data_IF_767642946933
#
_entry.id   IF_767642946933
#
_cell.length_a   1.000
_cell.length_b   1.000
_cell.length_c   1.000
_cell.angle_alpha   90.00
_cell.angle_beta   90.00
_cell.angle_gamma   90.00
#
_symmetry.space_group_name_H-M   'P 1'
#
loop_
_entity.id
_entity.type
_entity.pdbx_description
1 polymer ?
#
# COMPACT_ATOMS: atom_id res chain seq x y z
N UNK A 1 43.73 -46.35 52.39
CA UNK A 1 43.80 -47.53 51.31
C UNK A 1 43.51 -48.75 51.44
N UNK A 2 42.30 -49.10 50.56
CA UNK A 2 42.77 -49.94 49.26
C UNK A 2 41.34 -50.02 48.40
N UNK A 3 41.80 -49.92 47.17
CA UNK A 3 41.13 -50.04 45.72
C UNK A 3 39.64 -50.94 46.31
N UNK A 4 38.90 -50.50 45.72
CA UNK A 4 38.01 -51.79 44.45
C UNK A 4 37.06 -50.73 43.62
N UNK A 5 37.12 -51.73 42.29
CA UNK A 5 36.96 -51.27 41.09
C UNK A 5 35.83 -52.18 40.94
N UNK A 6 34.68 -52.21 40.49
CA UNK A 6 33.59 -52.90 40.11
C UNK A 6 32.94 -52.28 39.25
N UNK A 7 32.52 -52.66 37.46
CA UNK A 7 31.88 -52.52 36.53
C UNK A 7 30.30 -52.56 36.76
N UNK A 8 29.35 -51.62 36.22
CA UNK A 8 28.53 -51.75 35.45
C UNK A 8 27.26 -50.96 35.09
N UNK A 9 26.73 -51.02 34.02
CA UNK A 9 26.52 -49.67 32.88
C UNK A 9 25.41 -48.48 33.12
N UNK A 10 25.43 -47.44 32.44
CA UNK A 10 24.61 -46.71 32.19
C UNK A 10 23.32 -47.19 31.08
N UNK A 11 22.71 -47.54 31.49
CA UNK A 11 21.22 -47.37 31.31
C UNK A 11 20.61 -45.99 30.59
N UNK A 12 20.79 -45.68 29.27
CA UNK A 12 19.59 -44.50 28.43
C UNK A 12 18.46 -44.75 28.70
N UNK A 13 17.71 -43.45 29.47
CA UNK A 13 16.75 -43.00 29.34
C UNK A 13 15.92 -42.00 30.35
N UNK A 14 15.79 -40.42 30.11
CA UNK A 14 15.04 -39.93 30.04
C UNK A 14 15.10 -38.83 30.09
N UNK A 15 14.40 -37.71 29.57
CA UNK A 15 14.45 -36.56 29.29
C UNK A 15 14.97 -35.82 27.88
N UNK A 16 14.44 -36.42 26.91
CA UNK A 16 13.97 -34.65 26.03
C UNK A 16 12.50 -34.58 25.20
N UNK A 17 11.72 -34.01 26.35
CA UNK A 17 10.09 -33.24 25.83
C UNK A 17 10.57 -31.76 26.11
N UNK A 18 11.31 -30.65 25.21
CA UNK A 18 10.96 -29.65 25.13
C UNK A 18 11.46 -28.80 24.14
N UNK A 19 11.34 -29.07 23.06
CA UNK A 19 12.07 -28.37 21.92
C UNK A 19 11.02 -28.26 20.46
N UNK A 20 9.46 -27.78 20.50
CA UNK A 20 8.65 -27.84 19.82
C UNK A 20 7.41 -26.80 20.11
N UNK A 21 7.94 -25.06 20.25
CA UNK A 21 6.76 -24.41 21.02
C UNK A 21 7.67 -22.60 21.02
N UNK A 22 8.55 -22.47 19.68
CA UNK A 22 8.75 -21.22 19.90
C UNK A 22 9.47 -20.33 18.47
N UNK A 23 8.07 -20.98 17.23
CA UNK A 23 8.18 -20.53 15.88
C UNK A 23 6.99 -20.55 15.30
N UNK A 24 6.31 -19.56 16.04
CA UNK A 24 4.89 -19.18 15.76
C UNK A 24 4.36 -18.08 15.88
N UNK A 25 5.21 -16.72 16.05
CA UNK A 25 4.81 -15.36 16.13
C UNK A 25 5.60 -14.58 15.36
N UNK A 26 6.08 -14.90 14.59
CA UNK A 26 6.69 -13.27 13.76
C UNK A 26 6.20 -13.46 12.76
N UNK A 27 5.18 -14.48 12.32
CA UNK A 27 4.81 -14.48 10.86
C UNK A 27 2.73 -13.48 10.31
N UNK A 28 2.55 -13.36 10.86
CA UNK A 28 1.37 -12.58 11.27
C UNK A 28 0.62 -11.31 10.96
N UNK A 29 1.59 -10.79 10.81
CA UNK A 29 1.79 -8.99 10.76
C UNK A 29 1.93 -8.72 9.36
N UNK A 30 2.59 -9.58 8.48
CA UNK A 30 3.15 -8.77 7.20
C UNK A 30 1.44 -9.39 6.44
N UNK A 31 0.78 -9.75 6.75
CA UNK A 31 -0.43 -9.79 5.88
C UNK A 31 -1.46 -9.13 5.31
N UNK A 32 -1.04 -7.68 6.11
CA UNK A 32 -2.63 -6.74 5.74
C UNK A 32 -2.05 -5.76 4.91
N UNK A 33 -0.64 -5.39 4.46
CA UNK A 33 0.08 -4.35 3.57
C UNK A 33 0.34 -5.46 2.13
N UNK A 34 0.22 -7.18 2.30
CA UNK A 34 0.89 -8.15 1.65
C UNK A 34 -0.67 -8.79 0.95
N UNK A 35 -1.72 -8.64 1.62
CA UNK A 35 -2.94 -9.29 1.31
C UNK A 35 -2.76 -9.29 -0.62
N UNK A 36 -2.38 -7.66 -1.31
CA UNK A 36 -2.42 -7.78 -2.67
C UNK A 36 -1.06 -8.22 -3.63
N UNK A 37 -0.21 -9.33 -2.89
CA UNK A 37 0.77 -9.61 -3.31
C UNK A 37 1.19 -11.33 -3.39
N UNK A 38 0.18 -12.26 -2.51
CA UNK A 38 0.58 -13.55 -2.62
C UNK A 38 -0.59 -14.29 -3.06
N UNK A 39 -1.75 -14.20 -4.16
CA UNK A 39 -2.49 -14.92 -4.54
C UNK A 39 -2.41 -14.52 -6.17
N UNK A 40 -0.87 -15.12 -7.10
CA UNK A 40 -1.23 -15.13 -8.28
C UNK A 40 -0.12 -16.22 -9.36
N UNK A 41 -0.74 -17.53 -9.09
CA UNK A 41 0.00 -18.24 -10.03
C UNK A 41 -1.58 -19.29 -10.30
N UNK A 42 -1.84 -18.77 -11.97
CA UNK A 42 -2.37 -19.42 -12.98
C UNK A 42 -3.38 -18.42 -13.48
N UNK A 43 -3.39 -18.37 -15.11
CA UNK A 43 -4.19 -17.78 -15.84
C UNK A 43 -4.75 -18.65 -16.42
N UNK A 44 -6.16 -19.00 -16.74
CA UNK A 44 -6.51 -19.62 -17.96
C UNK A 44 -7.60 -18.68 -18.49
N UNK A 45 -7.57 -19.51 -19.71
CA UNK A 45 -7.25 -18.02 -20.92
C UNK A 45 -9.16 -18.14 -21.43
N UNK A 46 -9.44 -17.34 -21.93
CA UNK A 46 -10.63 -17.11 -22.90
C UNK A 46 -10.79 -15.78 -23.88
N UNK A 47 -11.68 -15.62 -25.44
CA UNK A 47 -11.25 -14.61 -26.26
C UNK A 47 -12.81 -14.06 -26.29
N UNK A 48 -12.76 -12.73 -26.82
CA UNK A 48 -13.75 -12.13 -27.84
C UNK A 48 -14.76 -11.30 -27.71
N UNK A 49 -15.30 -10.38 -27.91
CA UNK A 49 -15.08 -9.75 -29.42
C UNK A 49 -16.16 -8.48 -28.80
N UNK A 50 -15.61 -7.39 -29.78
CA UNK A 50 -16.02 -5.62 -29.93
C UNK A 50 -17.61 -5.27 -30.29
N UNK A 51 -18.02 -4.40 -29.95
CA UNK A 51 -18.92 -3.13 -30.89
C UNK A 51 -19.31 -2.22 -29.91
N UNK A 52 -18.86 -1.13 -30.80
CA UNK A 52 -18.95 0.40 -30.63
C UNK A 52 -20.10 0.82 -31.04
N UNK A 53 -20.84 2.42 -30.88
CA UNK A 53 -21.14 3.85 -31.52
C UNK A 53 -21.47 4.77 -30.16
N UNK A 54 -21.18 6.03 -30.84
CA UNK A 54 -21.20 7.36 -30.42
C UNK A 54 -22.82 8.10 -29.71
N UNK A 55 -22.36 8.75 -29.23
CA UNK A 55 -22.78 10.30 -29.44
C UNK A 55 -23.02 11.05 -28.33
N UNK A 56 -22.33 12.24 -28.65
CA UNK A 56 -21.53 13.73 -28.04
C UNK A 56 -22.97 14.60 -27.66
N UNK A 57 -22.93 15.32 -26.68
CA UNK A 57 -23.05 16.91 -26.49
C UNK A 57 -22.54 17.11 -25.94
N UNK A 58 -21.54 18.84 -25.99
CA UNK A 58 -20.59 19.17 -25.32
C UNK A 58 -21.49 20.91 -24.47
N UNK A 59 -20.79 21.10 -23.37
CA UNK A 59 -20.63 22.38 -22.92
C UNK A 59 -19.45 22.11 -21.33
N UNK A 60 -19.10 23.65 -21.02
CA UNK A 60 -18.03 24.18 -21.70
C UNK A 60 -16.97 24.01 -20.31
N UNK A 61 -15.98 24.63 -20.88
CA UNK A 61 -14.58 24.43 -20.18
C UNK A 61 -14.23 24.78 -18.63
N UNK A 62 -13.37 24.38 -17.70
CA UNK A 62 -12.48 24.40 -16.47
C UNK A 62 -11.31 24.10 -16.80
N UNK A 63 -10.63 24.77 -16.01
CA UNK A 63 -8.96 24.44 -15.90
C UNK A 63 -8.76 23.77 -15.26
N UNK A 64 -8.21 22.32 -15.84
CA UNK A 64 -7.37 21.29 -14.79
C UNK A 64 -8.29 20.08 -14.94
N UNK A 65 -8.82 19.89 -15.74
CA UNK A 65 -9.38 18.63 -16.06
C UNK A 65 -10.32 18.43 -17.11
N UNK A 66 -9.89 18.43 -18.12
CA UNK A 66 -10.61 17.68 -19.36
C UNK A 66 -11.76 17.02 -18.98
N UNK A 67 -13.04 17.20 -19.56
CA UNK A 67 -14.37 15.72 -19.82
C UNK A 67 -13.59 14.99 -20.78
N UNK A 68 -13.84 13.72 -20.26
CA UNK A 68 -13.33 13.01 -21.77
C UNK A 68 -14.76 12.09 -22.60
N UNK A 69 -14.16 12.32 -24.09
CA UNK A 69 -15.47 12.21 -24.90
C UNK A 69 -15.05 11.17 -25.21
N UNK A 70 -13.10 10.12 -25.45
CA UNK A 70 -13.03 8.71 -25.27
C UNK A 70 -12.24 8.22 -24.61
N UNK A 71 -12.40 7.42 -23.01
CA UNK A 71 -11.89 6.51 -22.22
C UNK A 71 -10.90 5.83 -23.35
N UNK A 72 -10.43 5.47 -23.80
CA UNK A 72 -9.44 4.86 -24.29
C UNK A 72 -9.18 3.38 -24.02
N UNK A 73 -9.26 3.43 -22.51
CA UNK A 73 -8.88 2.26 -21.59
C UNK A 73 -7.23 2.48 -21.74
N UNK A 74 -7.09 1.23 -20.60
CA UNK A 74 -5.56 1.30 -20.10
C UNK A 74 -5.20 0.66 -21.67
N UNK A 75 -3.64 0.85 -22.03
CA UNK A 75 -2.80 1.30 -23.12
C UNK A 75 -2.27 0.12 -22.81
N UNK A 76 -1.14 0.05 -22.04
CA UNK A 76 0.17 -1.10 -21.75
C UNK A 76 -0.38 -2.42 -21.49
N UNK A 77 0.33 -3.69 -21.39
CA UNK A 77 0.02 -4.56 -20.53
C UNK A 77 -0.35 -4.82 -19.18
N UNK A 78 0.73 -3.94 -19.01
CA UNK A 78 0.83 -3.68 -17.04
C UNK A 78 -0.33 -2.99 -16.52
N UNK A 79 -0.98 -1.81 -16.96
CA UNK A 79 -2.21 -1.29 -17.30
C UNK A 79 -3.62 -2.00 -17.34
N UNK A 80 -3.71 -2.94 -18.24
CA UNK A 80 -4.39 -4.05 -18.29
C UNK A 80 -4.83 -4.99 -17.14
N UNK A 81 -3.03 -5.24 -16.61
CA UNK A 81 -3.10 -6.49 -15.55
C UNK A 81 -3.71 -5.93 -14.49
N UNK A 82 -3.46 -4.60 -14.20
CA UNK A 82 -3.95 -3.95 -12.83
C UNK A 82 -4.94 -3.71 -13.06
N UNK A 83 -5.76 -3.44 -13.84
CA UNK A 83 -7.01 -2.74 -14.42
C UNK A 83 -8.49 -4.03 -13.83
N UNK A 84 -7.78 -5.18 -14.40
CA UNK A 84 -8.23 -6.76 -14.29
C UNK A 84 -7.73 -7.37 -12.48
N UNK A 85 -7.03 -6.80 -11.98
CA UNK A 85 -6.32 -7.02 -10.78
C UNK A 85 -7.40 -5.94 -9.84
N UNK A 86 -8.09 -4.84 -10.17
CA UNK A 86 -8.58 -4.47 -9.38
C UNK A 86 -10.40 -4.75 -10.10
N UNK A 87 -10.64 -5.15 -10.79
CA UNK A 87 -11.90 -5.91 -11.07
C UNK A 87 -11.79 -7.77 -10.25
N UNK A 88 -10.94 -8.16 -10.18
CA UNK A 88 -10.71 -9.31 -9.03
C UNK A 88 -10.95 -9.15 -7.73
N UNK A 89 -10.17 -7.74 -7.24
CA UNK A 89 -10.39 -7.20 -5.64
C UNK A 89 -12.25 -6.88 -5.73
N UNK A 90 -12.50 -6.30 -6.18
CA UNK A 90 -13.59 -5.59 -6.41
C UNK A 90 -14.87 -7.23 -6.52
N UNK A 91 -14.79 -7.70 -7.09
CA UNK A 91 -15.76 -9.26 -7.22
C UNK A 91 -15.51 -9.96 -6.36
N UNK A 92 -13.99 -10.00 -5.51
CA UNK A 92 -13.65 -10.93 -4.30
C UNK A 92 -14.82 -10.24 -3.01
N UNK A 93 -14.60 -9.37 -3.21
CA UNK A 93 -15.24 -8.28 -1.88
C UNK A 93 -17.28 -8.82 -2.16
N UNK A 94 -17.52 -8.52 -3.30
CA UNK A 94 -18.70 -8.54 -3.53
C UNK A 94 -19.09 -10.20 -3.45
N UNK A 95 -18.70 -11.10 -4.11
CA UNK A 95 -19.01 -12.33 -3.50
C UNK A 95 -18.75 -13.12 -2.18
N UNK A 96 -18.24 -12.49 -1.34
CA UNK A 96 -17.97 -12.81 -0.28
C UNK A 96 -18.46 -11.25 0.74
N UNK A 97 -17.45 -11.40 1.58
CA UNK A 97 -17.40 -10.45 2.67
C UNK A 97 -15.90 -9.62 3.17
N UNK A 98 -15.65 -8.80 4.14
CA UNK A 98 -14.78 -8.83 5.20
C UNK A 98 -13.93 -9.59 4.88
N UNK A 99 -12.35 -9.86 5.15
CA UNK A 99 -11.40 -11.19 4.97
C UNK A 99 -11.23 -11.16 6.66
N UNK A 100 -11.65 -11.80 7.73
CA UNK A 100 -10.77 -10.94 9.46
C UNK A 100 -9.54 -11.77 9.21
N UNK A 101 -8.92 -12.83 8.80
CA UNK A 101 -7.67 -13.07 8.84
C UNK A 101 -6.87 -11.77 8.24
N UNK A 102 -7.55 -11.16 7.29
CA UNK A 102 -6.62 -9.82 6.96
C UNK A 102 -6.82 -8.87 7.66
N UNK A 103 -7.63 -8.32 8.02
CA UNK A 103 -8.41 -7.56 8.97
C UNK A 103 -7.52 -7.53 10.69
N UNK A 104 -7.66 -8.98 11.76
CA UNK A 104 -7.70 -9.17 12.91
C UNK A 104 -6.04 -8.44 13.17
N UNK A 105 -4.83 -8.75 12.55
CA UNK A 105 -3.83 -8.54 12.68
C UNK A 105 -3.36 -6.61 12.90
N UNK A 106 -4.63 -6.22 12.19
CA UNK A 106 -4.16 -4.44 12.36
C UNK A 106 -4.88 -4.02 13.59
N UNK A 107 -5.60 -4.75 14.56
CA UNK A 107 -5.79 -4.11 15.92
C UNK A 107 -4.66 -3.67 16.74
N UNK A 108 -3.69 -4.17 16.53
CA UNK A 108 -2.51 -3.89 17.54
C UNK A 108 -1.72 -2.57 16.85
N UNK A 109 -1.99 -2.49 15.18
CA UNK A 109 -1.90 -1.00 14.99
C UNK A 109 -2.59 0.47 14.89
N UNK A 110 -3.73 0.10 15.80
CA UNK A 110 -4.81 1.31 16.07
C UNK A 110 -5.30 0.96 17.69
N UNK A 111 -5.12 2.49 17.72
CA UNK A 111 -6.17 2.79 19.28
C UNK A 111 -7.78 2.84 19.19
N UNK A 112 -8.11 2.71 19.91
CA UNK A 112 -9.85 2.56 19.45
C UNK A 112 -10.98 1.73 19.17
N UNK A 113 -9.96 0.46 19.04
CA UNK A 113 -10.83 -0.68 17.98
C UNK A 113 -11.40 -1.43 18.91
N UNK A 114 -11.39 -1.73 19.99
CA UNK A 114 -12.11 -2.50 21.03
C UNK A 114 -12.76 -1.52 21.91
N UNK A 115 -12.84 -0.45 22.03
CA UNK A 115 -13.31 0.96 22.72
C UNK A 115 -14.80 0.95 22.10
N UNK A 116 -15.78 0.67 22.40
CA UNK A 116 -16.96 0.54 21.66
C UNK A 116 -17.31 2.38 21.19
N UNK A 117 -16.94 3.40 22.09
CA UNK A 117 -17.36 4.94 22.42
C UNK A 117 -16.58 5.59 21.32
N UNK A 118 -14.88 4.80 21.17
CA UNK A 118 -13.73 5.67 20.15
C UNK A 118 -13.69 5.48 18.97
N UNK A 119 -13.41 6.20 17.85
CA UNK A 119 -13.13 6.00 16.60
C UNK A 119 -11.90 5.79 16.92
N UNK A 120 -11.19 4.49 15.96
CA UNK A 120 -10.16 4.06 15.76
C UNK A 120 -8.98 5.12 15.11
N UNK A 121 -7.62 5.21 15.57
CA UNK A 121 -6.79 6.22 14.53
C UNK A 121 -5.15 5.35 14.69
N UNK A 122 -4.15 5.56 14.10
CA UNK A 122 -3.42 4.66 13.90
C UNK A 122 -2.19 4.90 14.94
N UNK A 123 -1.47 4.36 15.65
CA UNK A 123 -0.63 4.24 16.48
C UNK A 123 0.70 4.65 15.94
N UNK A 124 1.22 5.36 17.15
CA UNK A 124 2.62 5.69 16.55
C UNK A 124 3.50 4.28 16.57
N UNK A 125 4.16 4.41 15.50
CA UNK A 125 5.90 3.46 15.87
C UNK A 125 6.31 2.99 16.61
N UNK A 126 6.49 4.42 17.94
CA UNK A 126 6.92 4.73 19.33
C UNK A 126 6.49 3.93 20.46
N UNK A 127 5.08 3.47 20.09
CA UNK A 127 4.03 3.56 20.76
C UNK A 127 3.28 1.63 20.73
N UNK A 128 4.30 1.11 19.78
CA UNK A 128 3.99 -0.70 19.37
C UNK A 128 4.86 -1.25 20.38
N UNK A 129 4.46 -2.46 20.42
CA UNK A 129 5.44 -3.83 21.46
C UNK A 129 5.42 -4.65 20.58
N UNK A 130 7.09 -4.72 20.69
CA UNK A 130 8.48 -3.90 20.67
C UNK A 130 7.82 -2.81 19.65
N UNK A 131 8.57 -1.68 20.31
CA UNK A 131 8.11 -0.25 19.64
C UNK A 131 9.51 -0.02 18.28
N UNK A 132 9.32 0.16 17.65
CA UNK A 132 10.08 0.97 16.63
C UNK A 132 10.47 1.97 16.49
N UNK A 133 11.46 2.19 16.01
CA UNK A 133 12.33 3.79 16.67
C UNK A 133 11.92 4.77 15.41
N UNK A 134 11.74 6.18 15.63
CA UNK A 134 11.51 6.86 14.46
C UNK A 134 12.78 6.69 13.56
N UNK A 135 11.94 7.02 12.03
CA UNK A 135 12.86 7.08 11.67
C UNK A 135 12.56 5.55 10.28
N UNK A 136 12.28 4.86 10.84
CA UNK A 136 12.31 2.92 10.62
C UNK A 136 11.50 2.90 9.65
N UNK A 137 10.62 3.66 9.34
CA UNK A 137 9.57 3.45 7.77
C UNK A 137 9.79 4.60 7.33
N UNK A 138 10.51 4.78 5.74
CA UNK A 138 10.93 5.47 4.86
C UNK A 138 10.16 5.27 3.75
N UNK A 139 9.72 6.33 2.88
CA UNK A 139 8.66 5.95 1.29
C UNK A 139 8.43 7.45 0.22
N UNK A 140 8.63 6.57 -0.81
CA UNK A 140 8.14 8.00 -1.95
C UNK A 140 6.82 7.45 -2.13
N UNK A 141 6.14 8.67 -2.25
CA UNK A 141 4.74 8.87 -2.56
C UNK A 141 4.54 10.10 -3.60
N UNK A 142 3.04 9.50 -4.26
CA UNK A 142 2.61 10.29 -5.35
C UNK A 142 1.28 11.07 -4.36
N UNK A 143 1.44 12.31 -3.64
CA UNK A 143 0.05 13.35 -2.95
C UNK A 143 -0.32 13.43 -4.17
N UNK A 144 -1.99 13.51 -3.41
CA UNK A 144 -3.20 13.55 -4.05
C UNK A 144 -3.32 15.39 -3.78
N UNK A 145 -2.76 15.86 -3.32
CA UNK A 145 -3.13 17.12 -2.29
C UNK A 145 -2.97 18.96 -3.17
N UNK A 146 -2.02 18.61 -4.23
CA UNK A 146 -2.13 19.54 -5.21
C UNK A 146 -3.31 19.39 -6.35
N UNK A 147 -4.44 18.40 -6.14
CA UNK A 147 -5.67 18.43 -7.02
C UNK A 147 -7.03 18.90 -6.23
N UNK A 148 -7.31 20.10 -5.63
CA UNK A 148 -9.15 20.26 -4.88
C UNK A 148 -9.82 19.18 -5.72
N UNK A 149 -9.93 18.61 -6.78
CA UNK A 149 -10.85 18.15 -7.66
C UNK A 149 -10.79 16.23 -7.09
N UNK A 150 -9.62 15.90 -7.03
CA UNK A 150 -9.34 14.42 -6.84
C UNK A 150 -9.70 14.67 -4.94
N UNK A 151 -9.07 15.44 -4.49
CA UNK A 151 -9.23 15.59 -2.91
C UNK A 151 -10.84 15.71 -2.62
N UNK A 152 -12.19 16.00 -3.30
CA UNK A 152 -13.21 16.17 -3.36
C UNK A 152 -13.84 15.24 -3.66
N UNK A 153 -13.66 14.88 -4.75
CA UNK A 153 -13.70 13.11 -5.17
C UNK A 153 -13.24 12.10 -4.09
N UNK A 154 -12.30 11.93 -3.62
CA UNK A 154 -11.67 11.34 -2.49
C UNK A 154 -12.65 11.09 -1.12
N UNK A 155 -12.88 12.55 -0.73
CA UNK A 155 -13.49 12.56 0.43
C UNK A 155 -15.14 12.49 0.40
N UNK A 156 -15.39 12.69 -0.85
CA UNK A 156 -17.07 12.42 -1.22
C UNK A 156 -17.05 10.79 -1.27
N UNK A 157 -16.32 10.17 -1.82
CA UNK A 157 -16.13 8.73 -1.81
C UNK A 157 -16.13 7.89 -0.45
N UNK A 158 -15.38 8.59 0.11
CA UNK A 158 -15.02 8.34 1.92
C UNK A 158 -16.57 8.39 2.63
N UNK A 159 -17.06 9.61 2.53
CA UNK A 159 -18.27 9.93 3.10
C UNK A 159 -19.44 9.23 2.79
N UNK A 160 -19.62 8.68 1.29
CA UNK A 160 -20.40 8.04 0.91
C UNK A 160 -20.30 6.69 1.76
N UNK A 161 -19.00 6.00 1.72
CA UNK A 161 -18.95 4.38 2.01
C UNK A 161 -19.50 4.36 3.53
N UNK A 162 -18.92 5.25 4.60
CA UNK A 162 -19.10 5.33 5.78
C UNK A 162 -20.80 5.65 6.33
N UNK A 163 -21.47 6.28 5.03
CA UNK A 163 -22.64 5.91 5.50
C UNK A 163 -23.35 4.17 5.18
N UNK A 164 -22.76 3.78 4.90
CA UNK A 164 -23.58 2.49 3.98
C UNK A 164 -22.84 1.39 5.21
N UNK A 165 -21.87 1.93 5.76
CA UNK A 165 -21.48 0.86 7.18
C UNK A 165 -22.16 0.59 8.35
N UNK A 166 -22.75 -0.57 8.66
CA UNK A 166 -22.98 -1.61 9.78
C UNK A 166 -22.96 -0.27 11.05
N UNK A 167 -23.62 -0.13 11.74
CA UNK A 167 -23.38 0.55 13.42
C UNK A 167 -22.24 -0.26 13.83
N UNK A 168 -21.52 0.28 14.36
CA UNK A 168 -20.87 -0.24 15.64
C UNK A 168 -19.19 -1.05 14.34
N UNK A 169 -19.04 -0.72 13.28
CA UNK A 169 -18.02 -0.69 12.21
C UNK A 169 -17.06 0.47 12.46
N UNK A 170 -15.83 -0.68 13.17
CA UNK A 170 -14.42 0.53 13.62
C UNK A 170 -13.81 1.07 12.21
N UNK A 171 -14.07 2.28 11.76
CA UNK A 171 -12.76 2.40 10.75
C UNK A 171 -12.21 3.64 11.05
N UNK A 172 -11.09 3.50 10.25
CA UNK A 172 -10.17 4.57 10.13
C UNK A 172 -10.26 5.50 8.79
N UNK A 173 -10.18 6.17 8.77
CA UNK A 173 -10.31 7.19 7.19
C UNK A 173 -9.39 8.31 7.58
N UNK A 174 -8.67 8.53 6.44
CA UNK A 174 -7.83 9.24 6.10
C UNK A 174 -8.37 10.46 6.04
N UNK A 175 -7.40 11.26 6.61
CA UNK A 175 -7.30 12.67 6.55
C UNK A 175 -6.97 13.55 4.66
N UNK A 176 -7.77 14.44 4.62
CA UNK A 176 -7.50 14.23 3.43
C UNK A 176 -6.02 14.70 2.50
N UNK A 177 -5.70 15.75 3.85
CA UNK A 177 -3.65 16.20 3.32
C UNK A 177 -3.39 14.75 3.45
N UNK A 178 -3.77 13.23 3.75
CA UNK A 178 -2.83 12.20 3.26
C UNK A 178 -3.06 11.50 2.77
N UNK A 179 -4.06 11.70 1.75
CA UNK A 179 -4.53 10.95 0.76
C UNK A 179 -3.21 10.89 -0.64
N UNK A 180 -2.86 9.34 -0.93
CA UNK A 180 -2.03 9.51 -1.88
C UNK A 180 -1.79 7.95 -2.34
N UNK A 181 -0.55 7.78 -3.34
CA UNK A 181 0.10 6.58 -4.06
C UNK A 181 1.20 6.02 -3.16
N UNK A 182 1.81 5.40 -2.41
CA UNK A 182 3.20 4.75 -2.50
C UNK A 182 3.26 4.86 -4.15
N UNK A 183 4.54 5.01 -4.46
CA UNK A 183 5.54 4.69 -5.30
C UNK A 183 6.17 3.52 -4.59
N UNK A 184 7.38 3.75 -3.76
CA UNK A 184 8.99 2.70 -3.33
C UNK A 184 8.66 3.16 -1.80
N UNK A 185 8.93 1.80 -1.11
CA UNK A 185 9.22 1.64 0.24
C UNK A 185 11.04 1.80 0.54
N UNK A 186 11.88 2.23 0.92
CA UNK A 186 13.15 2.32 1.36
C UNK A 186 12.94 1.59 2.56
N UNK A 187 11.82 1.54 3.58
CA UNK A 187 12.25 0.68 4.59
C UNK A 187 10.60 0.92 4.65
N UNK A 188 10.25 -0.29 5.55
CA UNK A 188 8.45 -0.79 6.49
C UNK A 188 8.72 -1.00 7.29
N UNK A 189 7.66 -1.19 8.27
CA UNK A 189 7.40 -1.18 9.65
C UNK A 189 7.81 -2.68 9.82
N UNK A 190 7.85 -3.78 9.39
CA UNK A 190 8.74 -4.96 9.44
C UNK A 190 10.07 -5.16 8.86
N UNK A 191 10.22 -4.45 8.39
CA UNK A 191 11.86 -4.43 7.49
C UNK A 191 12.10 -3.51 7.48
N UNK A 192 12.87 -2.58 8.93
CA UNK A 192 13.74 -1.26 8.91
C UNK A 192 15.06 -1.88 8.53
N UNK A 193 15.15 -0.53 7.15
CA UNK A 193 16.09 -0.59 6.79
C UNK A 193 17.13 0.48 6.93
N UNK A 194 18.24 0.41 7.65
CA UNK A 194 19.30 1.46 7.92
C UNK A 194 19.63 2.31 6.66
N UNK A 195 20.59 1.23 6.32
CA UNK A 195 21.30 1.66 5.19
C UNK A 195 20.81 1.12 3.23
N UNK A 196 19.42 1.52 2.56
CA UNK A 196 18.94 0.79 1.89
C UNK A 196 19.85 0.46 0.76
N UNK A 197 20.74 1.49 0.19
CA UNK A 197 21.85 1.42 -0.65
C UNK A 197 22.30 0.31 -0.58
N UNK A 198 22.64 -0.27 0.48
CA UNK A 198 23.23 -1.33 0.48
C UNK A 198 22.73 -3.02 0.28
N UNK A 199 23.13 -4.06 -0.08
CA UNK A 199 21.89 -5.14 -0.45
C UNK A 199 21.57 -6.07 0.47
N UNK A 200 22.31 -5.28 2.01
CA UNK A 200 22.15 -6.25 3.19
C UNK A 200 20.98 -5.10 4.06
N UNK A 201 20.50 -4.10 3.48
CA UNK A 201 19.52 -2.94 3.84
C UNK A 201 20.40 -1.76 4.49
N UNK A 202 22.17 -2.41 5.59
CA UNK A 202 22.77 -1.85 6.38
C UNK A 202 22.42 -2.44 7.52
N UNK A 203 21.40 -3.76 7.77
CA UNK A 203 20.86 -4.14 9.22
C UNK A 203 21.45 -5.67 9.55
N UNK A 204 21.63 -6.12 10.81
CA UNK A 204 21.76 -7.76 11.29
C UNK A 204 20.74 -7.75 11.35
N UNK A 205 20.44 -9.24 10.37
CA UNK A 205 19.01 -9.77 10.31
C UNK A 205 18.76 -11.04 11.98
N UNK A 206 20.05 -10.94 12.42
CA UNK A 206 19.90 -11.90 13.56
C UNK A 206 18.85 -11.13 14.49
N UNK A 207 18.55 -9.92 14.35
CA UNK A 207 17.75 -9.03 15.60
C UNK A 207 16.44 -8.65 14.81
N UNK A 208 15.46 -8.55 15.63
CA UNK A 208 14.07 -8.18 16.03
C UNK A 208 14.09 -6.88 15.01
N UNK A 209 12.81 -6.43 13.96
CA UNK A 209 13.10 -4.90 13.78
C UNK A 209 13.19 -3.81 14.55
N UNK A 210 12.54 -3.85 15.95
CA UNK A 210 12.70 -2.72 16.79
C UNK A 210 13.93 -2.85 17.35
N UNK A 211 14.69 -3.55 17.10
CA UNK A 211 15.64 -4.04 17.77
C UNK A 211 17.18 -3.29 16.69
N UNK A 212 16.71 -2.90 15.22
CA UNK A 212 17.49 -2.49 14.35
C UNK A 212 18.01 -1.07 14.49
N UNK A 213 18.94 -0.70 13.82
CA UNK A 213 19.02 1.13 13.87
C UNK A 213 18.48 1.62 13.23
N UNK A 214 18.20 2.94 13.01
CA UNK A 214 17.66 3.77 12.13
C UNK A 214 18.83 4.27 11.30
N UNK A 215 18.65 4.89 10.12
CA UNK A 215 19.97 5.53 9.51
C UNK A 215 20.86 6.60 10.55
N UNK A 216 22.06 6.84 9.90
CA UNK A 216 23.10 7.88 10.62
C UNK A 216 22.43 9.05 9.59
N UNK A 217 22.37 10.41 10.13
CA UNK A 217 21.56 11.82 9.15
C UNK A 217 22.88 11.63 7.72
N UNK A 218 24.14 10.89 7.66
CA UNK A 218 24.83 10.61 6.54
C UNK A 218 24.82 9.98 5.19
N UNK A 219 23.58 8.18 6.15
CA UNK A 219 22.92 7.42 5.29
C UNK A 219 21.50 7.82 5.00
N UNK A 220 20.87 8.60 5.86
CA UNK A 220 19.62 9.84 5.14
C UNK A 220 19.53 10.55 4.05
N UNK A 221 20.98 11.80 4.21
CA UNK A 221 21.12 12.62 3.24
C UNK A 221 21.50 12.11 2.11
N UNK A 222 22.45 10.75 2.14
CA UNK A 222 22.44 9.94 0.70
C UNK A 222 21.46 9.28 -0.02
N UNK A 223 20.76 8.90 0.87
CA UNK A 223 19.31 8.34 0.75
C UNK A 223 18.49 9.17 -0.49
N UNK A 224 18.40 10.57 0.72
CA UNK A 224 17.48 11.53 0.02
C UNK A 224 17.69 12.13 -1.34
N UNK A 225 19.26 12.58 -1.30
CA UNK A 225 20.18 12.74 -2.45
C UNK A 225 20.17 11.79 -3.72
N UNK A 226 19.98 10.54 -3.51
CA UNK A 226 19.57 9.72 -4.65
C UNK A 226 18.24 9.51 -5.03
N UNK A 227 17.47 9.62 -4.28
CA UNK A 227 16.11 10.07 -4.91
C UNK A 227 15.67 11.08 -5.06
N UNK A 228 16.00 12.16 -4.40
CA UNK A 228 16.13 13.80 -5.42
C UNK A 228 16.16 13.57 -6.77
N UNK A 229 17.46 12.87 -7.22
CA UNK A 229 18.21 13.07 -8.20
C UNK A 229 17.19 12.28 -9.18
N UNK A 230 16.46 10.97 -8.93
CA UNK A 230 16.06 9.95 -9.72
C UNK A 230 14.63 10.47 -9.68
N UNK A 231 13.97 11.97 -9.16
CA UNK A 231 12.99 12.16 -8.91
C UNK A 231 12.87 13.19 -10.06
N UNK A 232 13.64 13.82 -9.90
CA UNK A 232 14.24 15.22 -10.59
C UNK A 232 14.25 14.52 -12.14
N UNK A 233 15.28 12.90 -12.23
CA UNK A 233 14.90 12.77 -13.97
C UNK A 233 13.81 12.14 -14.51
N UNK A 234 13.04 11.92 -13.51
CA UNK A 234 11.60 11.51 -13.53
C UNK A 234 10.57 12.37 -14.84
N UNK A 235 10.04 12.22 -15.38
CA UNK A 235 8.65 12.93 -16.28
C UNK A 235 7.33 13.36 -15.50
N UNK A 236 6.67 13.89 -15.84
CA UNK A 236 5.55 14.19 -14.84
C UNK A 236 4.82 12.55 -15.15
N UNK A 237 3.89 11.70 -14.46
CA UNK A 237 3.10 10.70 -14.53
C UNK A 237 1.63 11.42 -15.12
N UNK A 238 0.87 10.93 -16.32
CA UNK A 238 -0.61 10.98 -15.84
C UNK A 238 -0.85 9.65 -15.77
N UNK A 239 -1.68 9.75 -14.68
CA UNK A 239 -2.62 8.59 -13.80
C UNK A 239 -4.00 8.82 -14.21
N UNK A 240 -4.32 7.90 -14.89
CA UNK A 240 -6.38 7.43 -14.58
C UNK A 240 -6.83 7.03 -13.88
N UNK A 241 -8.45 7.51 -13.28
CA UNK A 241 -8.75 6.85 -12.12
C UNK A 241 -9.64 5.23 -12.85
N UNK A 242 -9.10 4.69 -12.56
CA UNK A 242 -9.30 2.97 -13.13
C UNK A 242 -10.83 2.81 -12.67
N UNK A 243 -10.74 2.59 -10.92
CA UNK A 243 -11.86 2.30 -10.39
C UNK A 243 -12.08 2.85 -9.13
N UNK A 244 -13.66 2.69 -7.87
CA UNK A 244 -13.49 2.70 -6.74
C UNK A 244 -13.54 1.30 -6.63
N UNK A 245 -12.66 0.93 -5.20
CA UNK A 245 -12.77 -0.85 -4.87
C UNK A 245 -12.98 -0.65 -3.44
N UNK A 246 -13.94 -1.29 -2.93
CA UNK A 246 -13.19 -1.99 -1.17
C UNK A 246 -12.99 -3.36 -1.99
N UNK A 247 -11.59 -3.65 -0.90
CA UNK A 247 -11.26 -4.69 -0.77
C UNK A 247 -11.88 -5.66 0.38
N UNK A 248 -11.85 -6.82 0.45
CA UNK A 248 -12.05 -7.60 1.24
C UNK A 248 -10.85 -7.65 2.18
N UNK A 249 -10.12 -6.97 2.23
CA UNK A 249 -8.95 -6.45 3.48
C UNK A 249 -9.48 -5.80 4.28
N UNK A 250 -10.93 -4.69 4.06
CA UNK A 250 -11.01 -3.63 4.63
C UNK A 250 -10.89 -2.57 4.53
N UNK A 251 -9.84 -2.08 3.11
CA UNK A 251 -9.25 -1.12 2.68
C UNK A 251 -10.11 -0.82 1.40
N UNK A 252 -10.74 0.47 1.60
CA UNK A 252 -11.18 1.43 0.58
C UNK A 252 -10.49 2.07 -0.32
N UNK A 253 -10.57 2.04 -1.62
CA UNK A 253 -9.18 2.51 -2.83
C UNK A 253 -10.01 3.17 -4.01
N UNK A 254 -9.07 4.36 -4.09
CA UNK A 254 -8.94 4.75 -5.91
C UNK A 254 -7.95 3.82 -6.12
N UNK A 255 -8.26 3.83 -7.12
CA UNK A 255 -7.34 3.18 -8.17
C UNK A 255 -6.71 3.30 -9.26
N UNK A 256 -5.62 3.55 -9.52
CA UNK A 256 -5.32 3.89 -11.14
C UNK A 256 -4.14 3.34 -11.68
N UNK A 257 -4.16 3.49 -12.98
CA UNK A 257 -3.66 3.49 -14.16
C UNK A 257 -3.03 4.21 -14.73
N UNK A 258 -1.76 3.93 -15.61
CA UNK A 258 -0.85 4.93 -16.02
C UNK A 258 -1.67 5.22 -17.59
N UNK A 259 -1.54 6.60 -18.20
CA UNK A 259 -2.27 6.52 -19.42
C UNK A 259 -0.66 6.84 -20.58
N UNK A 260 -1.03 6.38 -22.00
CA UNK A 260 0.29 6.18 -22.71
C UNK A 260 0.86 5.00 -22.96
N UNK A 261 1.82 4.95 -23.23
CA UNK A 261 2.79 3.87 -23.55
C UNK A 261 4.30 3.80 -22.40
N UNK A 262 3.79 5.02 -22.38
CA UNK A 262 5.63 5.21 -21.43
C UNK A 262 5.02 4.74 -19.92
N UNK A 263 5.37 3.50 -19.47
CA UNK A 263 5.00 3.54 -17.79
C UNK A 263 6.39 4.04 -17.03
N UNK A 264 6.03 5.07 -16.20
CA UNK A 264 6.32 6.07 -15.78
C UNK A 264 7.22 6.00 -14.71
N UNK A 265 5.96 5.57 -14.05
CA UNK A 265 5.72 4.91 -12.35
C UNK A 265 6.66 3.70 -12.37
N UNK A 266 5.94 2.88 -12.95
CA UNK A 266 6.78 1.49 -13.12
C UNK A 266 8.74 1.71 -13.58
N UNK A 267 9.14 2.45 -14.60
CA UNK A 267 10.48 2.99 -14.30
C UNK A 267 11.46 3.40 -13.14
N UNK A 268 10.56 4.51 -12.66
CA UNK A 268 10.63 5.31 -11.47
C UNK A 268 11.13 4.21 -10.56
N UNK A 269 9.89 2.78 -10.34
CA UNK A 269 10.06 1.83 -9.61
C UNK A 269 11.78 1.26 -9.55
N UNK A 270 11.42 0.56 -10.68
CA UNK A 270 12.42 -0.24 -11.11
C UNK A 270 14.01 0.67 -11.03
N UNK A 271 14.23 2.07 -11.41
CA UNK A 271 15.68 2.59 -11.21
C UNK A 271 15.76 2.78 -9.68
N UNK A 272 14.76 2.95 -8.56
CA UNK A 272 14.49 2.91 -7.14
C UNK A 272 14.75 1.08 -6.74
N UNK A 273 14.86 0.25 -7.34
CA UNK A 273 15.15 -0.94 -6.88
C UNK A 273 16.16 -0.95 -7.40
N UNK A 274 17.45 -0.76 -8.44
CA UNK A 274 18.62 -0.87 -8.36
C UNK A 274 19.07 0.26 -7.61
N UNK A 275 18.95 1.17 -7.57
CA UNK A 275 19.64 2.42 -6.60
C UNK A 275 19.38 1.93 -4.97
N UNK A 276 18.56 1.33 -4.71
CA UNK A 276 18.07 0.61 -3.43
C UNK A 276 18.42 -0.25 -2.94
N UNK A 277 19.05 -1.74 -3.51
CA UNK A 277 19.16 -3.04 -3.87
C UNK A 277 19.11 -3.58 -2.11
N UNK A 278 19.01 -3.05 -1.18
CA UNK A 278 18.83 -3.46 0.18
C UNK A 278 17.55 -2.86 0.60
N UNK A 279 16.91 -2.29 -0.40
CA UNK A 279 15.48 -1.57 0.17
C UNK A 279 14.22 -2.53 0.59
N UNK A 280 13.14 -2.34 0.95
CA UNK A 280 12.44 -3.61 1.55
C UNK A 280 12.01 -4.13 0.37
N UNK A 281 11.80 -5.50 1.00
CA UNK A 281 11.27 -6.34 -0.24
C UNK A 281 9.86 -6.27 -0.17
N UNK A 282 9.35 -6.31 0.35
CA UNK A 282 7.61 -5.85 0.28
C UNK A 282 7.26 -4.26 -0.12
N UNK A 283 6.46 -4.44 -1.56
CA UNK A 283 6.05 -3.15 -2.36
C UNK A 283 5.46 -2.64 -2.91
N UNK A 284 4.22 -1.76 -2.97
CA UNK A 284 3.89 -1.35 -4.04
C UNK A 284 3.31 -1.93 -5.14
N UNK A 285 2.65 -3.15 -5.44
CA UNK A 285 2.06 -4.02 -7.14
C UNK A 285 1.48 -3.28 -7.56
N UNK A 286 1.17 -1.95 -7.40
CA UNK A 286 -0.38 -1.26 -8.23
C UNK A 286 -0.37 -0.12 -7.73
N UNK A 287 -0.88 0.70 -8.31
CA UNK A 287 -1.04 2.08 -7.92
C UNK A 287 -2.54 2.19 -7.43
N UNK A 288 -2.74 2.35 -6.60
CA UNK A 288 -3.63 3.07 -5.41
C UNK A 288 -3.79 4.34 -4.35
N UNK A 289 -4.74 4.69 -4.19
CA UNK A 289 -4.58 5.84 -3.12
C UNK A 289 -5.70 5.07 -1.96
N UNK A 290 -5.40 4.90 -0.86
CA UNK A 290 -5.99 4.16 0.59
C UNK A 290 -7.03 5.69 0.87
N UNK A 291 -8.51 5.54 1.21
CA UNK A 291 -9.08 6.39 1.16
C UNK A 291 -9.73 6.18 2.98
N UNK A 292 -10.02 4.69 3.35
CA UNK A 292 -10.50 4.53 4.28
C UNK A 292 -9.76 2.94 4.57
N UNK A 293 -9.98 2.48 5.84
CA UNK A 293 -9.50 1.04 6.46
C UNK A 293 -10.27 0.69 7.49
N UNK A 294 -11.64 -0.30 7.18
CA UNK A 294 -12.44 -1.02 8.01
C UNK A 294 -10.75 -1.81 8.66
N UNK A 295 -11.43 -1.56 10.17
CA UNK A 295 -10.32 -2.22 11.75
C UNK A 295 -10.87 -3.07 12.31
N UNK A 296 -12.24 -3.08 12.29
CA UNK A 296 -12.94 -4.66 12.55
C UNK A 296 -13.01 -5.69 11.56
N UNK A 297 -12.41 -6.65 12.46
CA UNK A 297 -12.65 -7.70 11.77
C UNK A 297 -14.21 -8.91 11.49
N UNK A 298 -14.95 -8.25 12.19
CA UNK A 298 -16.71 -8.48 12.62
C UNK A 298 -17.14 -8.46 10.63
N UNK A 299 -18.03 -9.46 10.56
CA UNK A 299 -18.64 -9.56 8.63
C UNK A 299 -19.50 -7.91 8.78
N UNK A 300 -19.62 -7.63 7.68
CA UNK A 300 -20.75 -6.60 7.53
C UNK A 300 -21.78 -7.36 6.90
N UNK A 301 -21.98 -8.48 6.79
CA UNK A 301 -23.61 -8.71 6.04
C UNK A 301 -23.72 -8.69 4.77
N UNK A 302 -24.60 -9.37 4.18
CA UNK A 302 -24.53 -9.35 2.92
C UNK A 302 -25.47 -7.96 2.47
N UNK A 303 -26.34 -7.60 3.24
CA UNK A 303 -26.76 -6.18 2.63
C UNK A 303 -25.62 -5.16 2.61
N UNK A 304 -24.97 -4.89 3.47
CA UNK A 304 -23.83 -4.12 3.65
C UNK A 304 -23.13 -4.04 2.13
N UNK A 305 -22.49 -5.52 1.81
CA UNK A 305 -21.97 -5.64 0.93
C UNK A 305 -22.50 -5.57 -0.34
N UNK A 306 -22.98 -5.66 -0.39
CA UNK A 306 -24.16 -5.25 -1.84
C UNK A 306 -24.09 -3.79 -1.58
N UNK A 307 -24.95 -3.27 -0.91
CA UNK A 307 -24.84 -1.89 -0.89
C UNK A 307 -23.63 -1.15 -1.87
N UNK A 308 -22.46 -1.51 -0.32
CA UNK A 308 -21.49 -0.82 -0.93
C UNK A 308 -20.18 -0.83 -2.10
N UNK A 309 -21.07 -2.28 -2.65
CA UNK A 309 -20.72 -3.19 -4.08
C UNK A 309 -21.28 -2.10 -5.64
N UNK A 310 -22.60 -1.82 -4.70
CA UNK A 310 -23.46 -1.30 -5.83
C UNK A 310 -22.76 0.27 -5.84
N UNK A 311 -22.22 1.35 -4.63
CA UNK A 311 -22.04 2.22 -4.63
C UNK A 311 -20.51 2.48 -5.20
N UNK A 312 -19.95 1.38 -5.32
CA UNK A 312 -18.22 1.18 -5.34
C UNK A 312 -18.66 1.73 -7.47
N UNK A 313 -19.71 0.31 -7.87
CA UNK A 313 -20.02 0.77 -9.27
C UNK A 313 -20.35 2.15 -9.87
N UNK A 314 -21.29 2.31 -9.55
CA UNK A 314 -21.73 4.13 -9.49
C UNK A 314 -20.98 4.72 -9.19
N UNK A 315 -19.87 4.65 -8.17
CA UNK A 315 -18.92 5.72 -8.25
C UNK A 315 -17.88 5.63 -9.73
N UNK A 316 -17.11 4.09 -9.73
CA UNK A 316 -16.57 4.13 -10.75
C UNK A 316 -17.52 4.46 -12.22
N UNK A 317 -18.12 4.24 -12.66
CA UNK A 317 -18.70 4.45 -13.88
C UNK A 317 -18.91 6.09 -13.89
N UNK A 318 -19.20 6.47 -12.73
CA UNK A 318 -18.93 8.06 -12.56
C UNK A 318 -17.76 9.39 -12.84
N UNK A 319 -16.64 7.91 -12.32
CA UNK A 319 -14.97 8.70 -12.56
C UNK A 319 -14.09 8.12 -13.19
N UNK A 320 -14.41 6.70 -13.64
CA UNK A 320 -13.10 6.29 -14.35
C UNK A 320 -13.39 6.80 -15.74
N UNK A 321 -11.74 7.23 -15.85
CA UNK A 321 -11.49 8.12 -16.88
C UNK A 321 -10.63 9.56 -16.28
N UNK A 322 -11.02 9.66 -14.85
CA UNK A 322 -11.00 11.03 -14.28
C UNK A 322 -9.45 10.93 -14.53
N UNK A 323 -8.41 12.44 -14.82
CA UNK A 323 -6.64 12.20 -14.86
C UNK A 323 -6.23 12.87 -13.73
N UNK A 324 -5.38 12.73 -13.58
CA UNK A 324 -4.21 12.96 -12.22
C UNK A 324 -2.54 13.45 -12.61
N UNK A 325 -2.34 14.28 -13.08
CA UNK A 325 -0.48 14.78 -13.60
C UNK A 325 -0.04 14.88 -12.00
N UNK A 326 0.77 14.71 -11.00
CA UNK A 326 1.19 15.12 -9.73
C UNK A 326 2.26 16.03 -10.11
N UNK A 327 2.12 17.31 -9.78
CA UNK A 327 3.76 18.37 -10.04
C UNK A 327 4.77 17.69 -8.81
N UNK A 328 4.60 17.20 -7.81
CA UNK A 328 5.72 16.66 -6.69
C UNK A 328 4.91 15.41 -6.20
N UNK A 329 6.85 14.64 -5.78
CA UNK A 329 6.29 13.65 -5.13
C UNK A 329 7.03 13.89 -3.90
N UNK A 330 6.32 13.45 -2.74
CA UNK A 330 7.00 13.32 -1.66
C UNK A 330 7.97 11.97 -0.40
N UNK A 331 9.00 12.44 -0.01
CA UNK A 331 9.64 11.54 0.50
C UNK A 331 9.47 11.44 1.89
N UNK A 332 9.05 10.52 2.51
CA UNK A 332 8.44 10.85 3.58
C UNK A 332 9.15 9.56 5.06
N UNK A 333 9.76 10.08 5.99
CA UNK A 333 9.93 9.78 7.57
C UNK A 333 8.17 9.34 8.12
N UNK A 334 7.74 8.11 7.94
CA UNK A 334 6.66 7.88 8.22
C UNK A 334 6.62 8.19 9.99
N UNK A 335 5.60 8.45 11.03
CA UNK A 335 6.02 8.48 12.38
C UNK A 335 4.67 7.34 13.16
N UNK A 336 3.24 7.40 11.92
CA UNK A 336 2.42 6.73 12.41
C UNK A 336 2.05 5.56 11.05
N UNK A 337 1.39 4.74 11.54
CA UNK A 337 1.01 3.18 10.98
C UNK A 337 0.29 3.60 9.82
N UNK A 338 0.66 3.07 8.70
CA UNK A 338 -0.30 3.45 7.03
C UNK A 338 -0.88 4.29 6.78
N UNK A 339 0.29 5.89 6.99
CA UNK A 339 -0.31 6.82 6.71
C UNK A 339 0.98 7.69 5.91
N UNK A 340 0.61 9.40 6.17
CA UNK A 340 2.06 9.92 5.54
C UNK A 340 2.66 11.40 6.52
N UNK A 341 1.96 10.50 7.68
CA UNK A 341 2.01 11.48 8.92
C UNK A 341 3.93 11.45 9.40
N UNK A 342 4.58 12.73 9.23
CA UNK A 342 5.98 12.77 9.66
C UNK A 342 6.92 13.43 8.94
N UNK A 343 8.08 13.27 9.10
CA UNK A 343 8.90 14.52 8.19
C UNK A 343 9.03 14.26 6.77
N UNK A 344 8.88 15.04 6.06
CA UNK A 344 8.59 15.05 4.53
C UNK A 344 9.49 16.00 3.62
N UNK A 345 9.93 15.94 2.45
CA UNK A 345 10.99 16.40 1.63
C UNK A 345 10.29 16.37 0.19
N UNK A 346 9.65 17.84 0.02
CA UNK A 346 9.06 17.62 -1.27
C UNK A 346 10.20 17.81 -2.52
N UNK A 347 9.79 16.92 -3.31
CA UNK A 347 10.67 16.55 -4.59
C UNK A 347 10.03 17.00 -5.50
N UNK A 348 10.65 17.63 -7.01
CA UNK A 348 9.89 18.10 -7.57
C UNK A 348 10.69 17.10 -9.33
N UNK A 349 9.67 17.04 -9.83
CA UNK A 349 9.09 16.00 -11.01
C UNK A 349 10.28 16.91 -11.93
N UNK A 350 10.75 16.05 -12.99
CA UNK A 350 11.50 16.47 -14.42
C UNK A 350 10.09 17.22 -15.00
N UNK A 351 10.53 18.17 -16.18
CA UNK A 351 9.56 18.93 -17.03
C UNK A 351 8.97 17.73 -17.40
N UNK A 352 7.44 18.45 -18.03
CA UNK A 352 6.68 17.44 -18.80
C UNK A 352 6.93 17.06 -20.05
N UNK A 353 7.81 18.14 -20.54
CA UNK A 353 8.62 17.96 -22.03
C UNK A 353 10.12 17.45 -22.66
N UNK A 354 10.61 17.26 -21.51
CA UNK A 354 11.64 16.16 -21.63
C UNK A 354 11.51 14.76 -22.07
N UNK A 355 12.62 14.54 -23.00
CA UNK A 355 12.21 13.34 -23.61
C UNK A 355 12.80 12.33 -21.93
N UNK A 356 12.91 10.86 -21.89
CA UNK A 356 12.77 10.44 -21.04
C UNK A 356 14.61 10.07 -21.51
N UNK A 357 15.21 10.33 -20.12
CA UNK A 357 16.62 9.96 -20.22
C UNK A 357 16.87 8.74 -20.08
N UNK A 358 17.80 7.96 -21.06
CA UNK A 358 18.30 6.37 -20.49
C UNK A 358 19.83 7.05 -19.94
N UNK A 359 19.67 6.21 -18.80
CA UNK A 359 21.21 5.66 -18.25
C UNK A 359 21.68 4.68 -18.45
#
# INVERSE_FOLDING_TARGET
>A
MPRHSALRPSRRRKMIHMATALLATAATVGAVLAASTWLLRHPNRQKHVVARRSNEESHPQTNGVAAIEDDAGPVTQEAKDWAALYGRMAAEFETGDLNPKAIEPLKSWFHGVEDPEETPWPKKYTELEPPLQFGSVRLLVIPLDDSPVILRIAASVTADMMRLLPEGTKVFANARGNYHCTVFHTSQPSDPRADPTRPDGGTDLSLEPSQRRVPTDAEWKRELEIVRQLVSATPVPLLRLERVVQASTGVLLLTWTEVGEGGVTSDLRHRLREAFPGASTKQASIIHSSLLRIVSSRPLGRPAVDAISEACRRWTAKLRGTQYSPKTLWFIRETEFSTIVGDREVLTLGDANAPPRHW
#
